data_IF_149822429234
#
_entry.id   IF_149822429234
#
_cell.length_a   1.000
_cell.length_b   1.000
_cell.length_c   1.000
_cell.angle_alpha   90.00
_cell.angle_beta   90.00
_cell.angle_gamma   90.00
#
_symmetry.space_group_name_H-M   'P 1'
#
loop_
_entity.id
_entity.type
_entity.pdbx_description
1 polymer ?
#
# COMPACT_ATOMS: atom_id res chain seq x y z
N UNK A 1 -17.93 -32.43 -22.90
CA UNK A 1 -18.04 -31.19 -23.01
C UNK A 1 -17.46 -29.81 -23.60
N UNK A 2 -17.08 -29.73 -24.41
CA UNK A 2 -16.13 -28.68 -25.14
C UNK A 2 -15.72 -27.46 -24.22
N UNK A 3 -14.12 -27.09 -24.25
CA UNK A 3 -13.87 -26.38 -23.86
C UNK A 3 -14.00 -24.93 -23.88
N UNK A 4 -14.20 -24.03 -23.34
CA UNK A 4 -14.52 -22.79 -23.09
C UNK A 4 -13.23 -21.66 -23.49
N UNK A 5 -13.03 -21.11 -24.54
CA UNK A 5 -11.51 -20.10 -23.97
C UNK A 5 -11.96 -19.04 -23.56
N UNK A 6 -10.25 -18.89 -22.54
CA UNK A 6 -10.06 -17.99 -21.28
C UNK A 6 -9.95 -16.80 -22.50
N UNK A 7 -10.73 -15.95 -22.47
CA UNK A 7 -10.52 -14.43 -23.22
C UNK A 7 -9.81 -14.04 -22.41
N UNK A 8 -8.45 -13.49 -23.34
CA UNK A 8 -7.28 -12.07 -22.94
C UNK A 8 -8.36 -11.00 -23.04
N UNK A 9 -7.70 -10.34 -21.52
CA UNK A 9 -8.42 -9.12 -21.74
C UNK A 9 -8.21 -7.97 -22.67
N UNK A 10 -9.15 -7.38 -23.52
CA UNK A 10 -8.74 -6.61 -24.63
C UNK A 10 -7.53 -5.45 -24.53
N UNK A 11 -6.55 -5.58 -25.02
CA UNK A 11 -5.49 -4.76 -24.67
C UNK A 11 -5.85 -3.29 -25.49
N UNK A 12 -6.34 -2.16 -24.99
CA UNK A 12 -6.92 -0.90 -26.03
C UNK A 12 -5.66 0.08 -25.72
N UNK A 13 -5.39 0.67 -26.89
CA UNK A 13 -4.47 1.64 -26.88
C UNK A 13 -4.89 2.98 -26.54
N UNK A 14 -4.85 3.98 -25.13
CA UNK A 14 -5.22 5.33 -25.61
C UNK A 14 -4.47 6.24 -25.71
N UNK A 15 -5.19 6.84 -26.95
CA UNK A 15 -4.35 8.03 -27.79
C UNK A 15 -4.07 8.99 -26.46
N UNK A 16 -3.03 9.75 -26.52
CA UNK A 16 -2.44 10.72 -25.56
C UNK A 16 -1.67 11.83 -26.62
N UNK A 17 -1.92 12.84 -26.27
CA UNK A 17 -1.79 14.03 -27.02
C UNK A 17 -0.37 14.46 -26.84
N UNK A 18 0.25 13.94 -25.91
CA UNK A 18 1.45 13.92 -25.54
C UNK A 18 2.18 13.24 -25.64
N UNK A 19 4.00 14.07 -26.64
CA UNK A 19 4.38 12.62 -26.78
C UNK A 19 4.94 11.81 -25.67
N UNK A 20 5.07 10.74 -25.71
CA UNK A 20 5.41 9.62 -24.85
C UNK A 20 6.79 9.38 -25.60
N UNK A 21 7.83 9.11 -24.24
CA UNK A 21 9.24 8.15 -24.56
C UNK A 21 9.21 7.13 -25.28
N UNK A 22 9.92 6.65 -26.36
CA UNK A 22 9.44 5.70 -27.44
C UNK A 22 9.74 4.56 -26.65
N UNK A 23 9.77 4.29 -25.07
CA UNK A 23 10.98 2.72 -24.29
C UNK A 23 9.88 2.30 -23.60
N UNK A 24 8.76 2.58 -23.55
CA UNK A 24 7.63 1.62 -22.67
C UNK A 24 6.80 0.68 -23.96
N UNK A 25 7.15 -0.95 -23.68
CA UNK A 25 7.07 -2.23 -24.59
C UNK A 25 5.46 -2.56 -23.75
N UNK A 26 4.81 -2.36 -23.31
CA UNK A 26 3.45 -2.30 -22.53
C UNK A 26 2.56 -1.38 -22.39
N UNK A 27 1.29 -1.76 -23.31
CA UNK A 27 0.07 -1.14 -22.84
C UNK A 27 -0.54 -1.17 -21.66
N UNK A 28 -0.79 -0.42 -21.39
CA UNK A 28 -1.40 -0.03 -19.75
C UNK A 28 -3.34 -0.57 -20.34
N UNK A 29 -3.16 -1.85 -19.37
CA UNK A 29 -4.83 -2.03 -19.53
C UNK A 29 -6.08 -0.86 -19.23
N UNK A 30 -7.10 -1.28 -20.10
CA UNK A 30 -8.31 -0.36 -19.36
C UNK A 30 -9.03 -0.76 -17.70
N UNK A 31 -8.47 0.22 -17.04
CA UNK A 31 -9.17 0.16 -16.34
C UNK A 31 -8.32 -0.37 -14.77
N UNK A 32 -6.71 -0.76 -15.30
CA UNK A 32 -5.70 -0.74 -14.41
C UNK A 32 -5.74 0.07 -13.30
N UNK A 33 -5.47 -0.21 -11.88
CA UNK A 33 -5.21 0.14 -10.81
C UNK A 33 -4.15 1.04 -10.93
N UNK A 34 -4.20 2.58 -10.50
CA UNK A 34 -3.34 3.67 -10.88
C UNK A 34 -2.76 4.31 -9.73
N UNK A 35 -1.32 4.36 -9.38
CA UNK A 35 -1.51 5.09 -8.21
C UNK A 35 -0.42 6.36 -9.05
N UNK A 36 -0.85 7.37 -8.44
CA UNK A 36 -0.17 9.37 -8.63
C UNK A 36 0.58 9.44 -7.79
N UNK A 37 2.20 9.83 -7.66
CA UNK A 37 3.09 10.11 -6.45
C UNK A 37 3.13 11.39 -6.81
N UNK A 38 2.88 12.36 -6.32
CA UNK A 38 3.40 14.23 -5.83
C UNK A 38 4.90 13.91 -5.16
N UNK A 39 5.77 14.28 -5.50
CA UNK A 39 7.01 13.86 -4.85
C UNK A 39 8.03 15.16 -5.41
N UNK A 40 8.85 15.25 -4.39
CA UNK A 40 9.92 16.22 -5.29
C UNK A 40 11.04 14.79 -5.88
N UNK A 41 11.11 13.82 -5.38
CA UNK A 41 12.44 12.81 -5.97
C UNK A 41 11.71 11.87 -6.50
N UNK A 42 10.96 12.15 -8.01
CA UNK A 42 10.22 10.92 -9.01
C UNK A 42 11.36 9.87 -9.28
N UNK A 43 12.64 10.20 -9.19
CA UNK A 43 13.33 9.16 -9.97
C UNK A 43 13.77 8.09 -8.50
N UNK A 44 12.80 8.15 -7.31
CA UNK A 44 13.18 7.45 -6.44
C UNK A 44 11.76 6.04 -6.62
N UNK A 45 11.12 6.15 -7.84
CA UNK A 45 9.78 5.48 -8.17
C UNK A 45 10.55 5.07 -9.52
N UNK A 46 10.01 3.51 -9.74
CA UNK A 46 9.45 2.57 -9.18
C UNK A 46 9.73 2.24 -7.71
N UNK A 47 11.12 2.92 -8.15
CA UNK A 47 12.06 1.71 -6.49
C UNK A 47 12.14 0.31 -6.19
N UNK A 48 11.46 0.13 -4.86
CA UNK A 48 11.44 -1.94 -4.90
C UNK A 48 10.12 -2.33 -5.21
N UNK A 49 9.01 -0.99 -5.80
CA UNK A 49 8.15 -1.41 -6.58
C UNK A 49 8.12 -2.35 -8.03
N UNK A 50 9.29 -1.85 -8.67
CA UNK A 50 9.58 -2.39 -9.73
C UNK A 50 10.47 -3.63 -9.91
N UNK A 51 9.88 -4.23 -8.90
CA UNK A 51 10.89 -5.79 -8.28
C UNK A 51 9.55 -6.69 -7.90
N UNK A 52 10.11 -8.48 -8.14
CA UNK A 52 9.12 -9.07 -8.01
C UNK A 52 7.91 -9.10 -8.43
N UNK A 53 7.08 -9.54 -7.88
CA UNK A 53 5.59 -9.50 -8.37
C UNK A 53 4.96 -8.55 -8.62
N UNK A 54 5.51 -7.41 -7.55
CA UNK A 54 4.54 -6.06 -8.14
C UNK A 54 5.47 -5.29 -9.40
N UNK A 55 6.60 -5.78 -9.74
CA UNK A 55 7.38 -5.02 -11.02
C UNK A 55 7.02 -5.92 -11.63
N UNK A 56 6.43 -7.37 -12.19
CA UNK A 56 5.96 -7.70 -13.32
C UNK A 56 4.45 -7.74 -13.53
N UNK A 57 3.88 -7.52 -12.37
CA UNK A 57 2.80 -7.02 -12.39
C UNK A 57 2.30 -5.62 -13.07
N UNK A 58 3.66 -4.50 -13.03
CA UNK A 58 3.59 -3.43 -13.37
C UNK A 58 3.60 -3.68 -14.53
N UNK A 59 5.16 -4.34 -15.19
CA UNK A 59 5.22 -4.82 -16.78
C UNK A 59 4.11 -5.34 -17.73
N UNK A 60 3.19 -6.44 -16.73
CA UNK A 60 1.96 -6.92 -17.64
C UNK A 60 0.85 -5.39 -17.92
N UNK A 61 0.86 -4.42 -17.23
CA UNK A 61 0.27 -3.44 -16.95
C UNK A 61 -1.15 -3.78 -16.68
N UNK A 62 -1.08 -4.79 -15.21
CA UNK A 62 -1.97 -4.70 -14.21
C UNK A 62 -2.28 -3.38 -13.28
N UNK A 63 -0.97 -2.97 -12.98
CA UNK A 63 -1.38 -1.60 -12.09
C UNK A 63 -0.34 -1.05 -12.73
N UNK A 64 -0.41 0.44 -12.62
CA UNK A 64 0.28 1.98 -13.28
C UNK A 64 0.75 2.26 -11.99
N UNK A 65 1.93 3.27 -12.65
CA UNK A 65 2.10 4.43 -11.67
C UNK A 65 3.09 5.56 -12.51
N UNK A 66 2.49 6.83 -11.76
CA UNK A 66 2.41 7.73 -12.65
C UNK A 66 3.58 8.74 -11.32
N UNK A 67 4.42 9.23 -11.56
CA UNK A 67 4.94 10.41 -11.03
C UNK A 67 4.87 11.34 -11.69
N UNK A 68 4.66 12.40 -10.56
CA UNK A 68 4.69 14.10 -10.94
C UNK A 68 5.80 14.79 -10.08
N UNK A 69 6.88 15.40 -10.54
CA UNK A 69 7.82 16.39 -9.95
C UNK A 69 7.43 17.37 -9.74
N UNK A 70 7.51 17.47 -8.53
CA UNK A 70 6.36 18.88 -7.62
C UNK A 70 7.41 20.29 -8.11
N UNK A 71 8.61 19.69 -8.32
CA UNK A 71 9.61 20.68 -8.94
C UNK A 71 9.36 21.66 -9.94
N UNK A 72 8.44 21.01 -10.99
CA UNK A 72 7.78 21.67 -12.24
C UNK A 72 7.19 22.30 -11.76
N UNK A 73 5.99 22.48 -10.56
CA UNK A 73 5.11 23.61 -10.20
C UNK A 73 5.80 24.53 -9.31
N UNK A 74 7.47 24.69 -8.99
CA UNK A 74 8.02 25.63 -7.98
C UNK A 74 7.63 27.06 -9.01
N UNK A 75 7.87 28.27 -7.95
CA UNK A 75 8.00 29.46 -8.45
C UNK A 75 9.59 30.14 -8.23
N UNK A 76 9.34 30.87 -9.07
CA UNK A 76 11.27 32.10 -9.48
C UNK A 76 11.65 31.22 -10.59
N UNK A 77 13.22 31.59 -9.96
CA UNK A 77 14.18 30.96 -10.91
C UNK A 77 14.42 29.48 -10.95
N UNK A 78 14.30 29.35 -9.08
CA UNK A 78 15.01 28.36 -8.58
C UNK A 78 13.60 27.30 -7.85
N UNK A 79 12.63 27.70 -8.80
CA UNK A 79 11.34 26.40 -8.68
C UNK A 79 11.21 26.08 -6.87
N UNK A 80 10.94 27.33 -6.31
CA UNK A 80 10.58 26.83 -5.03
C UNK A 80 9.61 26.71 -4.68
N UNK A 81 9.63 25.24 -4.02
CA UNK A 81 8.16 24.51 -3.66
C UNK A 81 7.84 24.73 -1.92
N UNK A 82 8.69 25.59 -1.45
CA UNK A 82 8.57 25.53 -0.05
C UNK A 82 8.76 27.01 0.47
N UNK A 83 8.50 27.68 1.82
CA UNK A 83 8.93 28.88 2.35
C UNK A 83 8.97 28.65 4.03
N UNK A 84 9.06 29.53 4.58
CA UNK A 84 9.26 30.19 6.12
C UNK A 84 8.14 29.82 6.34
N UNK A 85 7.97 29.05 7.52
CA UNK A 85 6.26 28.87 8.33
C UNK A 85 6.26 30.01 9.34
N UNK A 86 4.18 30.65 8.39
CA UNK A 86 4.33 31.46 9.23
C UNK A 86 3.92 31.32 10.59
N UNK A 87 4.29 32.62 11.65
CA UNK A 87 3.79 32.11 13.37
C UNK A 87 5.32 31.80 13.80
N UNK A 88 6.42 31.81 12.51
CA UNK A 88 7.87 31.98 12.94
C UNK A 88 8.30 30.16 13.41
N UNK A 89 9.62 30.08 13.95
CA UNK A 89 9.94 28.36 13.91
C UNK A 89 11.14 28.23 12.67
N UNK A 90 11.63 26.87 12.98
CA UNK A 90 13.03 26.50 12.76
C UNK A 90 12.05 25.38 11.01
N UNK A 91 12.86 25.50 9.60
CA UNK A 91 12.63 24.88 8.95
C UNK A 91 11.76 25.35 7.64
N UNK A 92 11.09 24.47 6.76
CA UNK A 92 10.10 24.81 5.69
C UNK A 92 8.95 24.54 5.51
N UNK A 93 7.85 24.91 5.17
CA UNK A 93 6.51 24.41 4.87
C UNK A 93 6.32 24.48 3.27
N UNK A 94 5.79 23.21 2.44
CA UNK A 94 5.41 22.92 1.12
C UNK A 94 4.30 24.26 1.08
N UNK A 95 4.72 24.78 -0.56
CA UNK A 95 3.66 25.99 -0.34
C UNK A 95 2.27 25.67 -1.01
N UNK A 96 1.27 25.99 -1.06
CA UNK A 96 -0.32 25.91 -1.41
C UNK A 96 -0.12 26.34 -2.51
N UNK A 97 -0.15 26.83 -3.06
CA UNK A 97 0.04 27.90 -4.52
C UNK A 97 1.19 26.93 -5.73
N UNK A 98 1.55 26.14 -5.12
CA UNK A 98 2.66 25.31 -5.53
C UNK A 98 1.73 23.54 -5.55
N UNK A 99 1.58 23.01 -4.19
CA UNK A 99 0.91 22.18 -4.18
C UNK A 99 -0.47 22.01 -5.01
N UNK A 100 -1.63 23.00 -4.68
CA UNK A 100 -2.58 23.18 -5.53
C UNK A 100 -2.17 23.02 -6.97
N UNK A 101 -1.31 23.53 -7.93
CA UNK A 101 -1.32 23.24 -9.25
C UNK A 101 -0.78 22.01 -9.04
N UNK A 102 -0.59 20.94 -8.82
CA UNK A 102 0.45 19.33 -8.91
C UNK A 102 -0.68 18.70 -7.95
N UNK A 103 -1.76 19.31 -7.07
CA UNK A 103 -2.71 18.42 -7.10
C UNK A 103 -4.13 18.50 -8.79
N UNK A 104 -4.03 19.59 -9.05
CA UNK A 104 -4.92 19.92 -9.51
C UNK A 104 -4.59 19.23 -11.05
N UNK A 105 -3.19 19.13 -11.36
CA UNK A 105 -2.40 18.37 -12.66
C UNK A 105 -2.95 16.88 -11.75
N UNK A 106 -2.43 16.03 -10.76
CA UNK A 106 -2.68 14.74 -10.75
C UNK A 106 -4.48 14.43 -11.07
N UNK A 107 -5.42 15.78 -10.56
CA UNK A 107 -6.85 15.02 -10.75
C UNK A 107 -7.41 14.78 -12.18
N UNK A 108 -6.46 15.58 -13.16
CA UNK A 108 -7.00 14.82 -14.33
C UNK A 108 -6.96 13.64 -14.73
N UNK A 109 -8.37 13.50 -15.20
CA UNK A 109 -8.82 12.12 -15.65
C UNK A 109 -9.33 11.17 -14.85
N UNK A 110 -8.56 11.05 -13.79
CA UNK A 110 -9.27 10.88 -12.44
C UNK A 110 -10.60 10.70 -12.02
N UNK A 111 -11.28 10.16 -11.37
CA UNK A 111 -12.71 10.65 -10.73
C UNK A 111 -12.56 11.64 -9.54
N UNK A 112 -13.72 12.36 -9.39
CA UNK A 112 -13.77 13.52 -8.26
C UNK A 112 -14.26 12.81 -7.01
N UNK A 113 -14.83 11.17 -7.17
CA UNK A 113 -15.11 10.72 -6.19
C UNK A 113 -14.11 10.34 -5.01
N UNK A 114 -13.98 10.37 -3.65
CA UNK A 114 -12.46 9.95 -3.22
C UNK A 114 -12.66 8.82 -2.58
N UNK A 115 -14.22 7.52 -2.95
CA UNK A 115 -14.71 5.85 -2.71
C UNK A 115 -14.29 5.89 -4.23
N UNK A 116 -13.78 6.09 -5.14
CA UNK A 116 -13.26 5.34 -6.32
C UNK A 116 -11.46 6.26 -6.57
N UNK A 117 -11.40 7.13 -6.70
CA UNK A 117 -9.71 8.00 -5.94
C UNK A 117 -9.44 8.66 -4.74
N UNK A 118 -8.66 7.72 -4.18
CA UNK A 118 -8.86 9.00 -2.48
C UNK A 118 -7.25 9.58 -2.95
N UNK A 119 -7.33 10.90 -2.20
CA UNK A 119 -6.40 11.55 -2.28
C UNK A 119 -5.67 11.30 -1.14
N UNK A 120 -4.38 11.25 -0.76
CA UNK A 120 -3.89 10.58 0.57
C UNK A 120 -2.16 11.46 0.94
N UNK A 121 -2.13 12.06 2.07
CA UNK A 121 -0.94 12.50 2.32
C UNK A 121 -0.60 12.24 3.52
N UNK A 122 0.62 11.44 3.27
CA UNK A 122 1.91 10.59 3.96
C UNK A 122 2.09 11.52 4.96
N UNK A 123 1.82 11.22 6.15
CA UNK A 123 1.93 12.23 7.51
C UNK A 123 1.67 11.67 8.61
N UNK A 124 2.90 11.81 9.65
CA UNK A 124 2.75 10.81 10.94
C UNK A 124 1.93 11.45 11.70
N UNK A 125 0.70 12.29 11.64
CA UNK A 125 -0.37 12.85 11.97
C UNK A 125 -1.87 11.94 11.87
N UNK A 126 -1.46 11.22 10.93
CA UNK A 126 -2.51 10.82 9.99
C UNK A 126 -3.08 9.49 10.70
N UNK A 127 -4.00 8.68 10.62
CA UNK A 127 -4.62 7.42 10.66
C UNK A 127 -3.55 6.45 10.18
N UNK A 128 -3.19 5.24 11.34
CA UNK A 128 -2.53 4.56 11.03
C UNK A 128 -2.78 3.40 10.05
N UNK A 129 -1.82 3.13 9.14
CA UNK A 129 -2.54 2.44 7.61
C UNK A 129 -2.17 0.98 7.90
N UNK A 130 -3.34 0.19 8.14
CA UNK A 130 -4.04 -1.04 8.45
C UNK A 130 -4.00 -2.02 7.25
N UNK A 131 -4.00 -2.93 7.35
CA UNK A 131 -4.66 -4.27 6.13
C UNK A 131 -6.08 -3.49 5.84
N UNK A 132 -6.67 -3.64 6.60
CA UNK A 132 -7.87 -3.12 6.50
C UNK A 132 -8.26 -1.59 5.22
N UNK A 133 -6.91 -0.92 5.46
CA UNK A 133 -6.91 0.30 4.28
C UNK A 133 -6.44 -0.29 3.00
N UNK A 134 -4.98 -0.92 3.36
CA UNK A 134 -4.84 -1.62 1.72
C UNK A 134 -5.74 -2.30 1.18
N UNK A 135 -6.81 -3.22 1.60
CA UNK A 135 -7.66 -3.54 1.12
C UNK A 135 -8.85 -2.62 0.24
N UNK A 136 -9.25 -1.70 1.07
CA UNK A 136 -9.88 -0.36 0.78
C UNK A 136 -9.48 0.02 -0.57
N UNK A 137 -8.03 0.35 -0.60
CA UNK A 137 -7.49 1.20 -1.42
C UNK A 137 -7.55 -0.09 -2.61
N UNK A 138 -7.01 -1.03 -2.38
CA UNK A 138 -7.11 -2.26 -3.77
C UNK A 138 -8.54 -1.52 -4.97
N UNK A 139 -9.54 -1.44 -4.05
CA UNK A 139 -11.22 -1.97 -5.31
C UNK A 139 -11.05 -0.75 -4.83
N UNK A 140 -10.21 0.34 -5.15
CA UNK A 140 -10.35 1.52 -6.00
C UNK A 140 -10.06 1.75 -7.82
N UNK A 141 -10.00 3.08 -8.66
CA UNK A 141 -9.56 2.73 -9.20
C UNK A 141 -7.94 3.27 -9.66
N UNK A 142 -7.91 3.62 -8.21
CA UNK A 142 -6.46 4.20 -8.49
C UNK A 142 -6.49 4.67 -7.04
N UNK A 143 -5.50 5.83 -6.78
CA UNK A 143 -5.42 6.71 -5.72
C UNK A 143 -3.95 8.12 -5.82
N UNK A 144 -4.42 9.17 -5.75
CA UNK A 144 -3.19 10.22 -5.51
C UNK A 144 -2.63 10.01 -4.20
N UNK A 145 -1.00 9.89 -4.10
CA UNK A 145 -0.20 10.27 -3.01
C UNK A 145 0.49 11.48 -3.06
N UNK A 146 0.59 12.31 -1.82
CA UNK A 146 1.32 13.43 -1.62
C UNK A 146 2.58 13.09 -0.66
N UNK A 147 3.71 13.08 -1.10
CA UNK A 147 4.88 12.73 0.08
C UNK A 147 5.10 14.32 0.10
N UNK A 148 4.90 13.71 1.46
CA UNK A 148 5.41 15.28 2.17
C UNK A 148 7.19 15.63 2.20
N UNK A 149 7.80 16.49 2.74
CA UNK A 149 8.97 17.06 2.91
C UNK A 149 8.74 18.01 4.04
N UNK A 150 10.11 18.37 4.58
CA UNK A 150 10.52 19.74 5.49
C UNK A 150 10.12 19.61 6.79
N UNK A 151 8.83 20.29 6.94
CA UNK A 151 7.99 20.66 8.34
C UNK A 151 6.78 20.05 8.14
N UNK A 152 6.80 19.63 6.70
CA UNK A 152 5.70 19.50 6.04
C UNK A 152 4.54 20.26 4.96
N UNK A 153 3.50 20.01 4.97
CA UNK A 153 2.70 21.07 4.52
C UNK A 153 1.24 21.75 4.68
N UNK A 154 0.98 23.05 3.68
CA UNK A 154 0.10 23.90 4.22
C UNK A 154 -1.31 23.59 4.75
N UNK A 155 -1.29 23.57 5.96
CA UNK A 155 -2.58 22.89 6.48
C UNK A 155 -3.62 23.40 5.39
N UNK A 156 -4.02 24.58 4.66
CA UNK A 156 -5.36 24.96 3.91
C UNK A 156 -5.25 23.88 2.73
N UNK A 157 -4.35 23.67 2.01
CA UNK A 157 -4.24 22.33 0.95
C UNK A 157 -4.53 21.31 1.73
N UNK A 158 -4.82 20.97 2.61
CA UNK A 158 -5.12 19.62 2.92
C UNK A 158 -6.58 19.41 3.25
N UNK A 159 -7.18 20.24 4.01
CA UNK A 159 -8.66 21.12 3.74
C UNK A 159 -9.05 21.34 2.37
N UNK A 160 -8.64 22.18 1.52
CA UNK A 160 -9.03 22.73 0.32
C UNK A 160 -9.32 20.82 -0.22
N UNK A 161 -8.12 20.21 -0.56
CA UNK A 161 -8.66 18.89 -1.66
C UNK A 161 -9.31 17.46 -0.97
N UNK A 162 -9.47 18.18 0.63
CA UNK A 162 -9.81 16.66 1.44
C UNK A 162 -9.19 15.27 1.57
N UNK A 163 -7.82 16.24 1.56
CA UNK A 163 -6.14 15.06 1.99
C UNK A 163 -7.00 13.95 2.82
N UNK A 164 -6.86 12.95 2.56
CA UNK A 164 -6.73 11.79 3.81
C UNK A 164 -5.33 11.60 4.04
N UNK A 165 -5.36 11.79 5.83
CA UNK A 165 -3.64 11.62 5.65
C UNK A 165 -3.76 10.31 6.52
N UNK A 166 -2.35 9.62 5.82
CA UNK A 166 -2.45 7.89 6.26
C UNK A 166 -0.72 8.33 7.44
N UNK A 167 -0.71 7.62 8.49
CA UNK A 167 0.29 7.28 8.76
C UNK A 167 0.76 5.64 8.75
N UNK A 168 2.12 5.50 8.63
CA UNK A 168 2.44 3.63 8.26
C UNK A 168 3.38 3.35 9.91
N UNK A 169 3.53 4.31 10.76
CA UNK A 169 3.60 4.20 12.07
C UNK A 169 3.98 5.35 13.23
N UNK A 170 4.54 5.18 14.51
CA UNK A 170 4.31 5.81 14.95
C UNK A 170 6.28 6.09 15.38
N UNK A 171 6.96 6.81 13.98
CA UNK A 171 7.83 7.25 13.64
C UNK A 171 8.18 8.34 12.73
N UNK A 172 9.09 9.28 12.43
CA UNK A 172 9.40 10.16 11.89
C UNK A 172 10.28 10.01 10.69
N UNK A 173 9.72 9.71 9.73
CA UNK A 173 11.10 9.81 8.21
C UNK A 173 10.81 11.21 7.56
N UNK A 174 12.17 11.43 6.83
CA UNK A 174 12.96 12.83 6.06
C UNK A 174 12.10 13.28 4.97
N UNK A 175 10.63 11.87 4.11
CA UNK A 175 10.20 12.10 3.25
C UNK A 175 8.78 11.04 3.49
N UNK A 176 7.60 11.35 2.46
CA UNK A 176 6.73 10.17 1.96
C UNK A 176 6.74 9.56 1.18
N UNK A 177 8.04 9.35 0.58
CA UNK A 177 8.48 8.42 -0.76
C UNK A 177 8.37 6.68 0.20
N UNK A 178 8.93 7.00 1.00
CA UNK A 178 9.09 5.40 1.76
C UNK A 178 7.82 4.92 2.00
N UNK A 179 6.70 5.69 2.58
CA UNK A 179 5.81 5.40 3.06
C UNK A 179 4.70 5.15 1.78
N UNK A 180 5.03 5.77 0.99
CA UNK A 180 3.95 5.66 -0.47
C UNK A 180 4.44 4.73 -0.92
N UNK A 181 5.53 4.18 -1.29
CA UNK A 181 6.41 2.81 -1.90
C UNK A 181 5.59 1.85 -0.59
N UNK A 182 5.53 1.55 0.56
CA UNK A 182 5.09 0.63 1.21
C UNK A 182 3.00 0.58 1.32
N UNK A 183 2.87 1.83 1.25
CA UNK A 183 1.37 1.61 0.94
C UNK A 183 0.97 0.84 -0.58
N UNK A 184 1.86 1.31 -1.43
CA UNK A 184 1.73 0.71 -3.15
C UNK A 184 1.43 -0.49 -2.75
N UNK A 185 2.79 -1.03 -2.43
CA UNK A 185 3.16 -2.34 -2.21
C UNK A 185 2.22 -3.23 -1.74
N UNK A 186 2.00 -2.43 -0.35
CA UNK A 186 0.92 -3.09 0.81
C UNK A 186 -0.87 -3.41 -0.48
N UNK A 187 -0.90 -2.55 -1.43
CA UNK A 187 -2.11 -2.14 -1.89
C UNK A 187 -2.29 -3.31 -3.17
N UNK A 188 -1.21 -3.11 -4.09
CA UNK A 188 -0.92 -3.98 -5.57
C UNK A 188 -1.15 -5.00 -4.82
N UNK A 189 -0.46 -5.61 -4.28
CA UNK A 189 -0.30 -7.36 -4.09
C UNK A 189 -1.92 -7.88 -3.56
N UNK A 190 -3.28 -6.71 -3.27
CA UNK A 190 -4.40 -7.02 -3.19
C UNK A 190 -5.04 -7.18 -4.52
N UNK A 191 -4.37 -6.69 -5.34
CA UNK A 191 -5.28 -6.49 -6.83
C UNK A 191 -5.19 -7.72 -7.52
N UNK A 192 -6.38 -8.39 -7.77
CA UNK A 192 -6.68 -9.53 -8.94
C UNK A 192 -5.90 -9.56 -10.16
N UNK A 193 -4.92 -10.90 -9.58
CA UNK A 193 -4.06 -11.37 -10.74
C UNK A 193 -2.41 -11.10 -10.64
N UNK A 194 -2.37 -10.03 -9.49
CA UNK A 194 -0.66 -9.69 -9.41
C UNK A 194 -0.49 -10.59 -8.06
N UNK A 195 -0.84 -12.06 -7.33
CA UNK A 195 -0.34 -12.64 -6.50
C UNK A 195 -1.39 -14.06 -7.61
N UNK A 196 -0.35 -14.68 -7.52
CA UNK A 196 -0.37 -15.88 -8.96
C UNK A 196 -1.56 -17.05 -7.86
N UNK A 197 -1.55 -16.73 -6.28
CA UNK A 197 -1.98 -17.47 -5.82
C UNK A 197 -3.31 -16.35 -4.88
N UNK A 198 -4.52 -16.37 -4.69
CA UNK A 198 -5.22 -15.59 -4.41
C UNK A 198 -5.31 -16.15 -2.75
N UNK A 199 -5.41 -17.69 -2.64
CA UNK A 199 -5.54 -18.43 -1.41
C UNK A 199 -4.42 -18.27 -0.16
N UNK A 200 -3.32 -17.21 -0.90
CA UNK A 200 -1.97 -17.07 0.05
C UNK A 200 -2.58 -16.03 1.12
N UNK A 201 -3.25 -15.24 0.27
CA UNK A 201 -4.09 -13.82 1.29
C UNK A 201 -4.86 -14.10 2.34
N UNK A 202 -5.17 -15.26 2.17
CA UNK A 202 -6.82 -15.35 3.26
C UNK A 202 -5.83 -16.02 4.79
N UNK A 203 -4.68 -16.86 4.23
CA UNK A 203 -4.33 -17.51 5.37
C UNK A 203 -3.18 -16.72 6.01
N UNK A 204 -2.79 -15.08 5.73
CA UNK A 204 -2.23 -13.78 6.23
C UNK A 204 -2.22 -13.34 7.79
N UNK A 205 -0.93 -13.09 8.02
CA UNK A 205 -1.53 -12.27 9.04
C UNK A 205 -2.12 -10.87 9.08
N UNK A 206 -3.06 -10.87 9.86
CA UNK A 206 -3.85 -9.73 9.97
C UNK A 206 -5.18 -10.17 9.16
N UNK A 207 -5.56 -10.68 8.07
CA UNK A 207 -6.58 -11.10 7.59
C UNK A 207 -7.56 -11.85 7.96
N UNK A 208 -7.29 -12.30 9.44
CA UNK A 208 -8.65 -12.85 10.42
C UNK A 208 -8.44 -12.49 11.80
N UNK A 209 -7.42 -11.25 11.72
CA UNK A 209 -7.40 -10.15 13.20
C UNK A 209 -6.06 -11.26 13.99
N UNK A 210 -5.44 -12.04 13.46
CA UNK A 210 -4.57 -13.10 14.18
C UNK A 210 -3.29 -12.79 12.99
N UNK A 211 -2.22 -12.96 14.19
CA UNK A 211 -1.02 -13.26 13.45
C UNK A 211 -0.69 -14.89 12.52
N UNK A 212 0.12 -15.10 11.84
CA UNK A 212 0.36 -15.99 11.04
C UNK A 212 0.91 -17.14 12.12
N UNK A 213 1.14 -18.60 11.84
CA UNK A 213 1.51 -19.29 12.59
C UNK A 213 2.99 -19.79 11.65
N UNK A 214 3.89 -20.07 12.45
CA UNK A 214 5.52 -20.44 12.17
C UNK A 214 5.75 -21.50 10.81
N UNK A 215 6.42 -20.89 9.97
CA UNK A 215 6.43 -22.05 8.57
C UNK A 215 7.81 -22.45 8.84
N UNK A 216 7.80 -23.91 8.29
CA UNK A 216 8.96 -25.04 8.53
C UNK A 216 9.04 -25.42 6.75
N UNK A 217 10.61 -25.31 6.31
CA UNK A 217 10.49 -25.94 5.16
C UNK A 217 11.56 -26.95 5.24
N UNK A 218 11.90 -27.65 4.15
CA UNK A 218 12.66 -28.56 4.33
C UNK A 218 14.56 -27.96 4.22
N UNK A 219 15.19 -28.35 5.18
CA UNK A 219 15.64 -29.93 5.54
C UNK A 219 14.47 -30.38 6.74
N UNK A 220 14.08 -31.66 6.98
CA UNK A 220 13.55 -31.98 8.29
C UNK A 220 14.30 -31.82 9.34
N UNK A 221 15.43 -31.72 9.48
CA UNK A 221 16.34 -31.36 10.82
C UNK A 221 17.18 -30.55 10.12
N UNK A 222 17.03 -29.36 11.00
CA UNK A 222 18.47 -28.32 11.24
C UNK A 222 18.73 -28.15 12.17
N UNK A 223 20.66 -27.97 12.10
CA UNK A 223 21.03 -28.17 13.61
C UNK A 223 20.44 -28.58 14.64
N UNK A 224 19.59 -29.80 14.76
CA UNK A 224 19.40 -30.49 15.83
C UNK A 224 17.65 -30.40 16.11
N UNK A 225 17.11 -29.31 14.99
CA UNK A 225 15.54 -28.55 15.42
C UNK A 225 15.32 -29.29 14.45
N UNK A 226 13.77 -30.28 15.08
CA UNK A 226 13.00 -30.95 14.28
C UNK A 226 12.10 -29.81 13.74
N UNK A 227 10.86 -30.51 12.62
CA UNK A 227 9.56 -29.89 12.03
C UNK A 227 8.81 -30.74 12.98
N UNK A 228 8.07 -29.68 13.16
CA UNK A 228 6.56 -30.76 13.92
C UNK A 228 6.19 -31.99 13.54
N UNK A 229 6.17 -33.01 14.03
CA UNK A 229 5.98 -34.34 13.18
C UNK A 229 4.65 -34.36 12.59
N UNK A 230 3.53 -33.42 13.06
CA UNK A 230 2.06 -33.05 12.69
C UNK A 230 2.17 -32.43 11.07
N UNK A 231 3.48 -31.73 11.18
CA UNK A 231 3.38 -30.85 10.01
C UNK A 231 3.94 -31.99 8.58
N UNK A 232 4.38 -33.00 9.25
CA UNK A 232 5.06 -34.18 8.18
C UNK A 232 3.94 -35.31 8.28
N UNK A 233 2.61 -35.47 8.95
CA UNK A 233 2.27 -36.34 9.17
C UNK A 233 0.95 -36.16 7.72
N UNK A 234 0.86 -35.40 6.85
CA UNK A 234 -0.02 -35.15 6.02
C UNK A 234 -1.59 -35.35 6.26
N UNK A 235 -1.95 -35.25 7.65
CA UNK A 235 -3.11 -35.12 7.61
C UNK A 235 -3.51 -33.98 7.55
N UNK A 236 -4.19 -33.47 6.56
CA UNK A 236 -4.68 -31.83 6.52
C UNK A 236 -5.44 -31.01 7.82
N UNK A 237 -6.65 -31.68 8.11
CA UNK A 237 -7.87 -31.24 9.14
C UNK A 237 -6.45 -31.11 10.40
N UNK A 238 -5.57 -32.18 10.86
CA UNK A 238 -4.93 -31.89 12.25
C UNK A 238 -3.68 -30.66 11.69
N UNK A 239 -3.28 -30.60 10.82
CA UNK A 239 -2.13 -29.88 10.25
C UNK A 239 -3.11 -28.13 10.24
N UNK A 240 -4.13 -27.93 10.13
CA UNK A 240 -5.19 -26.66 9.82
C UNK A 240 -5.53 -26.45 11.27
N UNK A 241 -5.82 -27.62 11.93
CA UNK A 241 -6.39 -27.05 13.67
C UNK A 241 -4.84 -26.18 14.12
N UNK A 242 -3.71 -27.21 14.10
CA UNK A 242 -2.18 -26.98 14.85
C UNK A 242 -1.92 -25.25 14.23
N UNK A 243 -2.51 -25.35 12.68
CA UNK A 243 -1.76 -23.53 12.01
C UNK A 243 -2.60 -22.65 13.39
N UNK A 244 -4.07 -23.17 13.37
CA UNK A 244 -4.50 -21.96 13.84
C UNK A 244 -4.51 -22.11 15.37
N UNK A 245 -4.17 -22.92 16.10
CA UNK A 245 -3.72 -22.85 17.42
C UNK A 245 -2.06 -22.45 17.81
N UNK A 246 -1.43 -22.52 16.73
CA UNK A 246 0.01 -21.61 16.71
C UNK A 246 -0.46 -20.17 16.53
N UNK A 247 -1.41 -19.78 15.67
CA UNK A 247 -1.44 -18.16 15.28
C UNK A 247 -2.14 -17.70 16.46
N UNK A 248 -3.09 -18.03 17.34
CA UNK A 248 -3.78 -18.11 18.41
C UNK A 248 -2.56 -17.81 19.42
N UNK A 249 -2.09 -18.47 19.34
CA UNK A 249 -0.63 -18.65 20.20
C UNK A 249 0.33 -17.56 20.53
N UNK A 250 0.73 -17.23 19.25
CA UNK A 250 1.94 -16.45 18.68
C UNK A 250 0.74 -14.57 18.91
N UNK A 251 -0.75 -14.83 18.80
CA UNK A 251 -0.79 -13.45 19.16
C UNK A 251 -1.21 -12.95 20.24
N UNK A 252 -1.35 -13.75 21.24
CA UNK A 252 -1.59 -13.78 22.24
C UNK A 252 -0.10 -13.48 22.95
N UNK A 253 0.43 -14.04 22.81
CA UNK A 253 2.42 -13.71 23.17
C UNK A 253 2.83 -11.98 22.39
N UNK A 254 2.18 -12.05 21.29
CA UNK A 254 3.44 -11.06 20.57
C UNK A 254 2.40 -9.80 20.49
N UNK A 255 1.18 -9.60 20.17
CA UNK A 255 0.23 -8.73 19.76
C UNK A 255 -1.51 -9.03 20.80
N UNK A 256 -0.99 -8.74 22.19
CA UNK A 256 -2.27 -9.13 22.85
C UNK A 256 -3.35 -8.16 22.81
N UNK A 257 -2.83 -6.80 22.14
CA UNK A 257 -4.36 -5.68 21.52
C UNK A 257 -4.74 -6.28 20.21
N UNK A 258 -4.41 -7.01 19.76
CA UNK A 258 -5.16 -7.98 18.78
C UNK A 258 -5.82 -9.09 18.92
N UNK A 259 -4.97 -9.66 20.05
CA UNK A 259 -5.79 -10.79 20.46
C UNK A 259 -7.14 -10.52 21.73
N UNK A 260 -7.05 -9.60 21.84
CA UNK A 260 -8.42 -8.89 22.66
C UNK A 260 -9.15 -8.67 21.57
N UNK A 261 -8.75 -7.66 20.42
CA UNK A 261 -9.78 -6.97 19.23
C UNK A 261 -10.57 -8.29 18.84
N UNK A 262 -9.52 -9.78 18.79
CA UNK A 262 -10.11 -10.90 17.87
C UNK A 262 -11.49 -11.53 18.93
N UNK A 263 -10.87 -11.35 20.39
CA UNK A 263 -12.23 -12.26 21.44
C UNK A 263 -13.54 -11.36 21.15
N UNK A 264 -12.98 -10.15 21.21
CA UNK A 264 -14.15 -8.90 21.40
C UNK A 264 -15.17 -9.82 20.09
N UNK A 265 -14.64 -9.31 19.02
CA UNK A 265 -15.13 -9.84 17.44
C UNK A 265 -15.79 -11.30 17.50
N UNK A 266 -15.84 -12.23 18.96
CA UNK A 266 -16.36 -13.41 18.53
C UNK A 266 -17.16 -13.59 19.55
N UNK A 267 -18.07 -12.69 20.12
CA UNK A 267 -18.45 -12.62 21.95
C UNK A 267 -17.91 -13.27 22.76
N UNK A 268 -16.26 -12.99 22.84
CA UNK A 268 -15.80 -13.78 24.22
C UNK A 268 -15.36 -12.78 24.75
N UNK A 269 -15.43 -13.48 26.09
CA UNK A 269 -14.72 -12.60 27.08
C UNK A 269 -12.55 -12.09 26.74
N UNK A 270 -12.65 -10.55 26.75
CA UNK A 270 -11.36 -10.17 26.08
C UNK A 270 -10.18 -10.18 27.47
N UNK A 271 -11.03 -10.48 28.51
CA UNK A 271 -10.18 -10.57 30.23
C UNK A 271 -10.20 -11.78 31.11
N UNK A 272 -10.93 -12.48 30.08
CA UNK A 272 -11.02 -14.23 30.34
C UNK A 272 -9.74 -14.92 30.33
N UNK A 273 -9.09 -14.55 30.11
CA UNK A 273 -8.04 -15.16 29.33
C UNK A 273 -6.17 -14.47 29.97
N UNK A 274 -6.42 -13.69 31.26
CA UNK A 274 -5.05 -12.72 31.42
C UNK A 274 -4.05 -14.05 31.85
N UNK A 275 -4.26 -15.18 32.44
CA UNK A 275 -3.09 -15.72 32.45
C UNK A 275 -2.37 -16.09 31.91
N UNK A 276 -1.16 -15.18 32.41
CA UNK A 276 0.16 -15.71 31.46
C UNK A 276 1.09 -15.78 32.92
#
# INVERSE_FOLDING_TARGET
MADAPRSHGRLSISASATPRDLLTPTPRLKGAWTARVITLFPETFPGVLGASLTGKALQDGLWALETLDLRTFGTGKHRNVDDTPAGGGAGLVMRPDVLGRALGMAARGAPDDPERWPRVYLSPRGKPFTQKEAQRFSKTEGITLLCGRFEGVDQRVIEHFRLEEISIGDFVLTGGEIAAQALIDATVRLIPRVLGNQASTEEESFSEGLLEHPHYTKPAVWEGREIPEILLSGHHAKIARWRKAMAERLTKERRPDLWRAYLAAQDRDPDGDQEL
#
